data_IF_019713317421
#
_entry.id   IF_019713317421
#
_cell.length_a   1.000
_cell.length_b   1.000
_cell.length_c   1.000
_cell.angle_alpha   90.00
_cell.angle_beta   90.00
_cell.angle_gamma   90.00
#
_symmetry.space_group_name_H-M   'P 1'
#
loop_
_entity.id
_entity.type
_entity.pdbx_description
1 polymer ?
#
# COMPACT_ATOMS: atom_id res chain seq x y z
N UNK A 1 15.71 6.64 41.89
CA UNK A 1 14.83 8.01 42.08
C UNK A 1 14.39 8.73 40.73
N UNK A 2 13.42 9.37 41.13
CA UNK A 2 12.54 8.95 39.93
C UNK A 2 12.78 10.33 38.90
N UNK A 3 12.60 10.14 37.80
CA UNK A 3 10.46 11.06 37.32
C UNK A 3 10.03 9.80 36.22
N UNK A 4 8.92 9.04 36.92
CA UNK A 4 7.60 8.76 36.07
C UNK A 4 7.01 10.52 35.81
N UNK A 5 6.89 10.71 34.55
CA UNK A 5 6.11 11.84 34.14
C UNK A 5 7.10 12.89 33.65
N UNK A 6 7.05 12.80 32.25
CA UNK A 6 7.19 14.01 31.52
C UNK A 6 6.16 13.95 30.44
N UNK A 7 4.87 14.75 30.87
CA UNK A 7 4.10 15.12 30.03
C UNK A 7 4.51 16.43 28.97
N UNK A 8 4.26 15.59 27.55
CA UNK A 8 4.75 16.94 26.51
C UNK A 8 5.52 17.39 25.85
N UNK A 9 6.43 16.25 25.00
CA UNK A 9 6.84 16.31 23.59
C UNK A 9 6.04 14.78 23.19
N UNK A 10 5.20 15.09 21.92
CA UNK A 10 5.33 14.22 21.06
C UNK A 10 6.24 13.03 20.32
N UNK A 11 7.53 13.73 20.54
CA UNK A 11 8.87 13.31 20.63
C UNK A 11 9.14 13.12 18.99
N UNK A 12 10.74 12.48 18.90
CA UNK A 12 10.80 12.69 16.88
C UNK A 12 10.33 11.38 16.33
N UNK A 13 9.54 12.20 15.15
CA UNK A 13 8.76 11.15 14.38
C UNK A 13 9.87 11.56 12.88
N UNK A 14 10.99 12.13 12.87
CA UNK A 14 11.74 12.04 11.69
C UNK A 14 12.15 10.54 11.08
N UNK A 15 12.48 9.62 12.19
CA UNK A 15 12.33 8.22 11.63
C UNK A 15 11.43 7.55 10.71
N UNK A 16 9.74 8.25 11.71
CA UNK A 16 8.59 7.68 11.23
C UNK A 16 8.38 8.14 9.87
N UNK A 17 8.66 8.98 9.57
CA UNK A 17 8.13 10.05 8.33
C UNK A 17 9.24 9.33 7.39
N UNK A 18 10.51 9.41 7.50
CA UNK A 18 11.17 8.21 6.92
C UNK A 18 11.11 7.33 6.23
N UNK A 19 11.09 6.28 7.44
CA UNK A 19 10.34 5.52 7.14
C UNK A 19 9.00 5.16 5.85
N UNK A 20 7.96 6.30 6.61
CA UNK A 20 6.54 6.14 6.11
C UNK A 20 6.91 6.52 3.78
N UNK A 21 7.83 7.41 4.70
CA UNK A 21 8.33 7.97 2.66
C UNK A 21 9.19 7.12 2.01
N UNK A 22 9.65 5.97 2.81
CA UNK A 22 10.68 5.29 1.91
C UNK A 22 9.99 3.94 1.29
N UNK A 23 9.22 3.06 2.34
CA UNK A 23 8.79 1.44 2.29
C UNK A 23 7.27 1.81 2.31
N UNK A 24 6.58 2.79 2.51
CA UNK A 24 4.89 2.79 3.21
C UNK A 24 4.48 4.13 1.84
N UNK A 25 4.55 4.58 0.92
CA UNK A 25 4.35 5.34 0.01
C UNK A 25 2.76 4.62 -0.64
N UNK A 26 2.15 3.58 -0.44
CA UNK A 26 1.06 3.56 -0.59
C UNK A 26 0.11 3.06 0.20
N UNK A 27 0.36 3.54 1.44
CA UNK A 27 -0.51 3.76 2.58
C UNK A 27 -0.72 5.32 2.30
N UNK A 28 0.00 6.22 2.28
CA UNK A 28 -0.01 7.71 2.08
C UNK A 28 -1.01 8.10 0.60
N UNK A 29 -1.01 7.38 -0.28
CA UNK A 29 -1.91 7.67 -1.08
C UNK A 29 -3.22 6.97 -0.96
N UNK A 30 -3.18 6.36 0.04
CA UNK A 30 -4.24 5.37 0.07
C UNK A 30 -5.19 6.63 1.53
N UNK A 31 -4.50 6.96 2.39
CA UNK A 31 -4.83 7.74 3.36
C UNK A 31 -5.23 9.58 1.99
N UNK A 32 -4.31 9.79 1.25
CA UNK A 32 -4.36 10.80 0.24
C UNK A 32 -6.11 10.89 -0.56
N UNK A 33 -6.63 9.96 -1.04
CA UNK A 33 -8.01 9.45 -1.17
C UNK A 33 -9.25 9.28 -0.39
N UNK A 34 -8.42 8.47 0.66
CA UNK A 34 -9.70 8.30 1.81
C UNK A 34 -10.11 9.17 2.51
N UNK A 35 -9.39 9.55 3.30
CA UNK A 35 -9.23 11.04 4.02
C UNK A 35 -9.25 12.26 4.04
N UNK A 36 -8.18 12.37 2.80
CA UNK A 36 -8.18 13.97 2.15
C UNK A 36 -9.43 14.10 0.73
N UNK A 37 -10.33 13.09 0.43
CA UNK A 37 -10.69 12.40 -0.58
C UNK A 37 -10.09 13.34 -1.82
N UNK A 38 -9.15 12.75 -2.13
CA UNK A 38 -8.20 13.60 -3.22
C UNK A 38 -8.99 12.89 -4.91
N UNK A 39 -8.84 13.05 -5.89
CA UNK A 39 -9.28 12.53 -7.01
C UNK A 39 -8.02 11.32 -7.06
N UNK A 40 -8.59 10.32 -7.85
CA UNK A 40 -7.48 9.35 -8.26
C UNK A 40 -6.39 9.35 -8.97
N UNK A 41 -5.67 9.99 -9.49
CA UNK A 41 -4.47 10.49 -9.65
C UNK A 41 -3.58 11.40 -8.98
N UNK A 42 -3.00 10.75 -8.32
CA UNK A 42 -1.82 11.44 -7.20
C UNK A 42 -0.23 11.09 -7.61
N UNK A 43 0.22 11.95 -8.07
CA UNK A 43 1.60 11.61 -8.96
C UNK A 43 2.59 11.96 -7.60
N UNK A 44 2.66 13.18 -7.03
CA UNK A 44 3.21 13.26 -5.81
C UNK A 44 2.51 13.36 -3.95
N UNK A 45 3.02 12.55 -3.69
CA UNK A 45 2.62 12.09 -2.09
C UNK A 45 3.75 12.22 -1.29
N UNK A 46 4.12 12.75 -0.17
CA UNK A 46 5.13 12.61 1.16
C UNK A 46 4.45 13.16 2.22
N UNK A 47 4.82 11.96 3.52
CA UNK A 47 4.27 12.30 4.87
C UNK A 47 5.56 13.67 4.99
N UNK A 48 5.32 14.85 5.14
CA UNK A 48 6.16 15.67 5.96
C UNK A 48 6.81 16.09 7.32
N UNK A 49 5.11 15.44 8.21
CA UNK A 49 5.45 15.74 9.79
C UNK A 49 4.53 14.78 10.55
N UNK A 50 4.71 14.50 11.69
CA UNK A 50 3.40 13.79 12.66
C UNK A 50 3.73 14.95 13.71
N UNK A 51 2.21 14.86 14.17
CA UNK A 51 2.31 15.54 15.64
C UNK A 51 1.05 15.17 16.28
N UNK A 52 1.03 15.18 17.54
CA UNK A 52 -0.15 14.96 18.80
C UNK A 52 -1.61 14.98 17.35
N UNK A 53 -1.25 16.28 16.76
CA UNK A 53 -2.91 16.80 16.14
C UNK A 53 -3.06 15.65 15.12
N UNK A 54 -2.42 15.05 14.55
CA UNK A 54 -2.34 14.17 13.13
C UNK A 54 -0.82 14.22 12.51
N UNK A 55 -1.07 13.37 11.07
CA UNK A 55 0.07 13.27 10.21
C UNK A 55 -0.14 14.45 8.97
N UNK A 56 0.40 15.16 8.72
CA UNK A 56 1.41 16.58 7.95
C UNK A 56 1.75 15.47 6.55
N UNK A 57 0.94 15.69 5.56
CA UNK A 57 0.72 15.30 4.24
C UNK A 57 1.03 16.41 3.01
N UNK A 58 1.83 16.04 2.06
CA UNK A 58 2.38 17.31 1.12
C UNK A 58 1.69 16.24 0.27
N UNK A 59 0.47 17.18 -0.45
CA UNK A 59 0.10 15.98 -1.49
C UNK A 59 0.01 16.80 -3.05
N UNK A 60 0.45 16.53 -4.17
CA UNK A 60 0.62 17.33 -4.76
C UNK A 60 1.06 18.88 -4.87
N UNK A 61 1.71 19.25 -3.87
CA UNK A 61 2.29 20.23 -3.67
C UNK A 61 1.87 21.04 -2.72
N UNK A 62 1.00 20.60 -2.22
CA UNK A 62 -0.25 20.97 -1.56
C UNK A 62 0.02 20.20 -0.23
N UNK A 63 -0.13 21.36 1.04
CA UNK A 63 0.05 20.88 2.91
C UNK A 63 -1.46 20.55 3.10
N UNK A 64 -1.83 19.31 3.64
CA UNK A 64 -2.59 18.20 4.20
C UNK A 64 -2.47 18.40 5.66
N UNK A 65 -3.19 18.07 6.34
CA UNK A 65 -3.33 17.34 7.46
C UNK A 65 -4.44 16.25 7.39
N UNK A 66 -3.97 15.47 8.34
CA UNK A 66 -4.76 14.25 8.35
C UNK A 66 -5.22 13.96 10.12
N UNK A 67 -5.81 14.12 10.66
CA UNK A 67 -6.25 14.06 12.38
C UNK A 67 -6.02 12.61 12.39
N UNK A 68 -5.63 12.07 13.53
CA UNK A 68 -5.84 10.79 14.04
C UNK A 68 -7.48 10.44 14.22
N UNK A 69 -7.82 9.10 14.01
CA UNK A 69 -8.98 8.66 14.23
C UNK A 69 -9.22 8.76 15.74
N UNK A 70 -10.61 9.50 16.02
CA UNK A 70 -10.75 9.26 17.40
C UNK A 70 -10.74 8.00 18.22
N UNK A 71 -10.34 6.54 17.56
CA UNK A 71 -10.17 5.35 18.29
C UNK A 71 -9.11 5.32 18.18
N UNK A 72 -7.80 5.93 17.93
CA UNK A 72 -6.73 6.10 18.17
C UNK A 72 -5.68 7.11 19.33
N UNK A 73 -5.61 6.72 20.08
CA UNK A 73 -4.83 7.57 20.48
C UNK A 73 -3.68 7.53 20.86
N UNK A 74 -3.18 9.21 20.16
CA UNK A 74 -1.49 9.67 20.12
C UNK A 74 -0.66 10.10 20.86
N UNK A 75 -0.37 10.03 21.84
CA UNK A 75 -0.14 10.81 22.92
C UNK A 75 1.76 10.90 22.71
N UNK A 76 2.24 9.95 21.65
CA UNK A 76 3.76 9.96 20.97
C UNK A 76 3.96 9.15 20.09
N UNK A 77 5.74 9.28 19.62
CA UNK A 77 5.76 8.91 18.35
C UNK A 77 6.22 7.52 18.34
N UNK A 78 6.12 6.65 19.97
CA UNK A 78 5.86 5.58 19.90
C UNK A 78 4.53 4.29 19.04
N UNK A 79 3.27 5.52 19.26
CA UNK A 79 2.45 5.33 18.99
C UNK A 79 1.81 5.16 17.96
N UNK A 80 2.53 6.25 16.60
CA UNK A 80 2.76 6.55 15.67
C UNK A 80 2.36 5.14 14.57
N UNK A 81 2.89 4.13 14.55
CA UNK A 81 3.11 2.90 13.96
C UNK A 81 1.85 2.36 14.23
N UNK A 82 1.28 2.28 15.19
CA UNK A 82 -0.41 1.56 15.86
C UNK A 82 -1.10 2.16 15.17
N UNK A 83 -1.33 3.67 15.17
CA UNK A 83 -2.36 4.31 14.36
C UNK A 83 -2.01 4.63 12.87
N UNK A 84 -0.68 4.64 12.08
CA UNK A 84 -0.42 4.55 10.71
C UNK A 84 -1.02 3.08 10.28
N UNK A 85 -0.74 2.08 10.93
CA UNK A 85 -1.54 0.44 10.70
C UNK A 85 -3.42 0.49 10.64
N UNK A 86 -3.65 1.08 11.75
CA UNK A 86 -5.21 1.20 11.88
C UNK A 86 -5.66 1.85 10.52
N UNK A 87 -5.13 3.55 10.68
CA UNK A 87 -5.50 4.16 8.93
C UNK A 87 -5.17 3.78 7.83
N UNK A 88 -4.24 2.53 7.99
CA UNK A 88 -3.83 1.76 6.22
C UNK A 88 -5.27 0.67 6.39
N UNK A 89 -5.59 -0.01 7.33
CA UNK A 89 -6.38 -1.06 7.53
C UNK A 89 -8.03 -0.54 6.77
N UNK A 90 -8.41 0.67 7.49
CA UNK A 90 -9.18 1.67 7.48
C UNK A 90 -9.49 2.29 5.99
N UNK A 91 -8.70 3.13 5.58
CA UNK A 91 -8.63 3.48 4.11
C UNK A 91 -8.41 2.16 3.09
N UNK A 92 -7.36 1.40 3.24
CA UNK A 92 -7.93 0.01 2.66
C UNK A 92 -9.19 -0.74 2.18
N UNK A 93 -9.58 -1.05 3.59
CA UNK A 93 -10.91 -1.49 3.35
C UNK A 93 -12.11 -0.76 2.78
N UNK A 94 -12.52 0.57 2.87
CA UNK A 94 -13.13 1.52 2.31
C UNK A 94 -12.91 1.50 1.13
N UNK A 95 -12.09 1.81 0.98
CA UNK A 95 -11.36 1.96 -0.83
C UNK A 95 -11.22 0.86 -1.57
N UNK A 96 -12.08 -0.33 -0.79
CA UNK A 96 -12.23 -1.51 -1.59
C UNK A 96 -11.75 -2.00 -3.04
N UNK A 97 -12.20 -3.24 -3.63
CA UNK A 97 -11.31 -3.87 -4.56
C UNK A 97 -11.18 -2.89 -6.08
N UNK A 98 -12.24 -1.24 -6.21
CA UNK A 98 -12.21 -1.01 -7.57
C UNK A 98 -11.34 -0.06 -6.82
N UNK A 99 -10.78 0.44 -5.82
CA UNK A 99 -9.49 1.62 -6.09
C UNK A 99 -8.76 0.57 -6.48
N UNK A 100 -8.01 -0.52 -5.85
CA UNK A 100 -7.08 -1.20 -6.09
C UNK A 100 -6.81 -1.62 -7.57
N UNK A 101 -8.12 -1.54 -8.09
CA UNK A 101 -7.77 -2.03 -10.10
C UNK A 101 -7.37 -0.87 -10.18
N UNK A 102 -8.02 0.82 -9.79
CA UNK A 102 -7.83 2.08 -10.41
C UNK A 102 -7.04 2.67 -10.01
N UNK A 103 -6.07 2.64 -9.37
CA UNK A 103 -4.64 3.38 -9.00
C UNK A 103 -3.32 2.01 -9.23
N UNK A 104 -3.86 1.68 -10.16
CA UNK A 104 -2.52 0.63 -10.70
C UNK A 104 -2.08 0.06 -9.71
N UNK A 105 -2.16 -0.66 -8.48
CA UNK A 105 -1.36 -0.76 -7.30
C UNK A 105 -1.34 -2.72 -7.92
N UNK A 106 -1.69 -2.97 -8.45
CA UNK A 106 -1.73 -4.16 -9.61
C UNK A 106 -0.29 -4.12 -10.22
N UNK A 107 -0.36 -3.03 -11.09
CA UNK A 107 1.16 -2.94 -11.96
C UNK A 107 2.29 -3.31 -11.24
N UNK A 108 2.85 -2.92 -9.92
CA UNK A 108 3.99 -3.08 -9.47
C UNK A 108 3.73 -4.23 -8.76
N UNK A 109 2.69 -4.62 -7.92
CA UNK A 109 2.82 -6.39 -7.62
C UNK A 109 2.68 -7.59 -8.69
N UNK A 110 1.59 -7.64 -9.91
CA UNK A 110 1.72 -8.02 -11.03
C UNK A 110 3.07 -8.12 -11.66
N UNK A 111 3.73 -6.74 -11.51
CA UNK A 111 5.22 -7.03 -12.29
C UNK A 111 5.93 -8.05 -11.10
N UNK A 112 6.05 -7.91 -9.96
CA UNK A 112 6.76 -8.66 -8.86
C UNK A 112 6.04 -10.33 -9.08
N UNK A 113 4.58 -10.41 -9.22
CA UNK A 113 4.38 -11.97 -9.33
C UNK A 113 4.48 -12.54 -10.46
N UNK A 114 4.87 -11.44 -11.71
CA UNK A 114 4.71 -12.18 -13.09
C UNK A 114 6.84 -12.60 -12.93
N UNK A 115 7.80 -11.89 -12.23
CA UNK A 115 8.80 -12.18 -11.96
C UNK A 115 9.12 -13.48 -11.16
N UNK A 116 8.62 -13.63 -10.10
CA UNK A 116 8.18 -14.97 -9.86
C UNK A 116 7.66 -16.19 -10.43
N UNK A 117 6.84 -16.31 -11.10
CA UNK A 117 6.01 -17.06 -11.83
C UNK A 117 6.72 -17.30 -13.42
N UNK A 118 7.56 -16.11 -13.93
CA UNK A 118 8.48 -16.78 -14.97
C UNK A 118 9.66 -17.22 -14.42
N UNK A 119 10.37 -17.12 -13.28
CA UNK A 119 11.59 -17.92 -12.81
C UNK A 119 10.41 -19.50 -12.44
N UNK A 120 9.91 -19.59 -11.71
CA UNK A 120 9.22 -20.71 -11.87
C UNK A 120 9.08 -21.74 -12.86
N UNK A 121 8.21 -20.94 -14.15
CA UNK A 121 8.54 -21.08 -15.54
C UNK A 121 9.92 -21.46 -16.16
N UNK A 122 10.66 -20.68 -16.33
CA UNK A 122 12.27 -21.00 -16.69
C UNK A 122 12.69 -22.11 -16.02
N UNK A 123 12.99 -22.11 -14.42
CA UNK A 123 13.67 -23.28 -13.94
C UNK A 123 12.77 -24.83 -14.25
N UNK A 124 11.37 -24.53 -14.29
CA UNK A 124 10.73 -26.00 -14.41
C UNK A 124 10.09 -25.64 -16.01
N UNK A 125 11.04 -25.45 -17.19
CA UNK A 125 10.65 -25.24 -18.60
C UNK A 125 10.10 -26.28 -19.24
N UNK A 126 11.70 -27.40 -18.85
CA UNK A 126 10.80 -28.93 -19.20
C UNK A 126 9.83 -29.29 -18.94
N UNK A 127 9.42 -29.19 -17.43
CA UNK A 127 7.54 -29.65 -17.50
C UNK A 127 6.46 -29.02 -18.26
N UNK A 128 6.72 -27.40 -17.91
CA UNK A 128 5.84 -26.77 -18.59
C UNK A 128 5.32 -26.73 -19.85
N UNK A 129 6.38 -26.69 -20.70
CA UNK A 129 6.25 -26.78 -22.79
C UNK A 129 5.55 -27.61 -22.96
N UNK A 130 5.79 -29.05 -22.49
CA UNK A 130 5.15 -29.98 -22.89
C UNK A 130 3.43 -30.00 -22.77
N UNK A 131 3.40 -29.68 -21.79
CA UNK A 131 1.75 -29.12 -20.72
C UNK A 131 0.82 -28.20 -21.15
N UNK A 132 1.53 -27.61 -21.83
CA UNK A 132 1.17 -25.87 -22.85
C UNK A 132 0.63 -26.66 -23.98
N UNK A 133 1.31 -27.36 -24.97
CA UNK A 133 1.19 -27.96 -26.21
C UNK A 133 0.39 -29.38 -26.23
N UNK A 134 0.38 -29.84 -25.11
CA UNK A 134 -1.18 -31.10 -24.72
C UNK A 134 -2.49 -30.07 -24.56
N UNK A 135 -1.84 -29.27 -24.22
CA UNK A 135 -3.33 -28.61 -23.63
C UNK A 135 -3.91 -27.77 -24.86
N UNK A 136 -2.86 -26.72 -25.40
CA UNK A 136 -3.25 -26.47 -27.37
C UNK A 136 -3.90 -27.74 -28.06
N UNK A 137 -3.17 -28.63 -28.24
CA UNK A 137 -3.66 -29.69 -28.88
C UNK A 137 -4.70 -30.38 -28.75
N UNK A 138 -4.88 -31.01 -27.35
CA UNK A 138 -6.73 -31.37 -27.12
C UNK A 138 -7.57 -29.86 -27.32
N UNK A 139 -7.42 -28.66 -27.25
CA UNK A 139 -8.29 -28.05 -27.10
C UNK A 139 -8.46 -27.59 -29.09
N UNK A 140 -7.39 -28.01 -30.09
CA UNK A 140 -7.39 -27.90 -31.07
C UNK A 140 -8.34 -29.39 -31.74
N UNK A 141 -7.90 -30.52 -31.28
CA UNK A 141 -8.67 -31.68 -31.22
C UNK A 141 -10.76 -31.80 -31.71
N UNK A 142 -10.60 -30.66 -29.47
CA UNK A 142 -12.10 -30.99 -29.57
C UNK A 142 -12.76 -29.65 -30.26
N UNK A 143 -12.13 -28.87 -31.09
CA UNK A 143 -12.54 -27.75 -31.97
C UNK A 143 -12.99 -28.47 -33.17
N UNK A 144 -12.06 -29.50 -34.26
CA UNK A 144 -12.25 -29.94 -34.81
C UNK A 144 -13.13 -30.98 -35.16
N UNK A 145 -13.58 -31.49 -33.91
CA UNK A 145 -14.86 -32.78 -33.66
C UNK A 145 -16.35 -32.02 -33.38
N UNK A 146 -15.76 -30.95 -33.12
CA UNK A 146 -17.40 -30.18 -33.12
C UNK A 146 -17.94 -29.55 -34.30
N UNK A 147 -16.88 -29.27 -35.61
CA UNK A 147 -17.30 -28.95 -36.72
C UNK A 147 -17.69 -30.25 -37.50
#
# INVERSE_FOLDING_TARGET
MGRDGDPGTFGDASRAVKHMNDDHIDSLVAWAHYYLNVPTHITDVALVDCTEEGFHLMVEGVWRMIPYPAECKCDSARDLRKVAVYMHNEAFAKLGLAYRLRSGYYKRAALMGSSFVLRKVQRNRHVVIPAVALSALAIAYYRRRRR
#
